data_IF_100410366027
#
_entry.id   IF_100410366027
#
_cell.length_a   1.000
_cell.length_b   1.000
_cell.length_c   1.000
_cell.angle_alpha   90.00
_cell.angle_beta   90.00
_cell.angle_gamma   90.00
#
_symmetry.space_group_name_H-M   'P 1'
#
loop_
_entity.id
_entity.type
_entity.pdbx_description
1 polymer ?
#
# COMPACT_ATOMS: atom_id res chain seq x y z
N UNK A 1 -13.58 6.90 20.40
CA UNK A 1 -12.75 7.64 19.54
C UNK A 1 -13.31 8.68 18.19
N UNK A 2 -12.80 9.84 18.60
CA UNK A 2 -12.94 11.07 17.46
C UNK A 2 -12.17 10.58 16.18
N UNK A 3 -12.86 10.43 15.16
CA UNK A 3 -11.99 9.90 13.63
C UNK A 3 -12.44 8.85 13.14
N UNK A 4 -11.98 8.57 11.72
CA UNK A 4 -12.73 7.86 10.69
C UNK A 4 -11.36 6.74 10.48
N UNK A 5 -11.91 5.97 10.86
CA UNK A 5 -10.76 4.48 9.82
C UNK A 5 -11.03 4.92 8.34
N UNK A 6 -9.81 4.46 8.16
CA UNK A 6 -9.25 4.96 6.53
C UNK A 6 -8.62 3.92 5.79
N UNK A 7 -7.90 3.22 6.33
CA UNK A 7 -7.36 1.41 5.53
C UNK A 7 -7.21 0.58 7.12
N UNK A 8 -7.72 -0.59 6.89
CA UNK A 8 -7.40 -1.63 7.80
C UNK A 8 -7.19 -2.92 6.82
N UNK A 9 -6.66 -3.84 8.28
CA UNK A 9 -6.41 -5.14 7.33
C UNK A 9 -6.66 -6.44 8.61
N UNK A 10 -7.04 -7.59 8.76
CA UNK A 10 -7.09 -8.43 9.70
C UNK A 10 -6.09 -9.60 9.36
N UNK A 11 -5.43 -9.93 10.02
CA UNK A 11 -4.72 -10.79 10.16
C UNK A 11 -4.64 -11.79 11.52
N UNK A 12 -4.88 -13.09 11.25
CA UNK A 12 -5.52 -14.25 12.33
C UNK A 12 -6.55 -13.21 13.45
N UNK A 13 -6.74 -13.14 14.74
CA UNK A 13 -7.16 -12.41 15.38
C UNK A 13 -6.80 -11.48 15.89
N UNK A 14 -6.45 -10.61 15.03
CA UNK A 14 -6.28 -8.88 15.23
C UNK A 14 -6.75 -8.01 13.73
N UNK A 15 -7.25 -7.15 14.24
CA UNK A 15 -7.66 -6.03 13.47
C UNK A 15 -6.80 -5.39 13.20
N UNK A 16 -6.15 -4.58 12.66
CA UNK A 16 -5.15 -3.67 12.22
C UNK A 16 -5.66 -2.31 11.55
N UNK A 17 -5.71 -0.87 12.08
CA UNK A 17 -6.27 -0.01 11.33
C UNK A 17 -5.38 1.51 11.63
N UNK A 18 -5.78 2.32 10.81
CA UNK A 18 -5.34 3.57 10.81
C UNK A 18 -6.62 4.29 10.92
N UNK A 19 -6.41 5.29 11.93
CA UNK A 19 -7.21 6.18 12.85
C UNK A 19 -6.79 7.52 12.18
N UNK A 20 -7.54 8.33 11.52
CA UNK A 20 -7.44 9.41 11.16
C UNK A 20 -7.65 10.34 12.00
N UNK A 21 -6.76 10.77 12.65
CA UNK A 21 -7.12 12.06 13.65
C UNK A 21 -6.04 13.07 14.12
N UNK A 22 -5.95 14.35 13.21
CA UNK A 22 -4.76 14.50 13.27
C UNK A 22 -3.17 13.77 12.91
N UNK A 23 -3.14 12.83 12.28
CA UNK A 23 -1.49 12.31 12.03
C UNK A 23 -1.72 10.63 11.73
N UNK A 24 -1.13 9.86 11.82
CA UNK A 24 -0.90 8.63 11.79
C UNK A 24 -1.11 8.22 12.76
N UNK A 25 -2.29 7.19 13.39
CA UNK A 25 -2.22 6.64 14.13
C UNK A 25 -2.94 5.01 13.72
N UNK A 26 -1.70 4.43 13.57
CA UNK A 26 -2.14 2.71 12.81
C UNK A 26 -2.49 2.12 14.66
N UNK A 27 -3.65 1.24 14.71
CA UNK A 27 -3.93 0.71 16.01
C UNK A 27 -3.97 -0.97 15.42
N UNK A 28 -3.93 -1.82 16.57
CA UNK A 28 -4.32 -3.26 16.44
C UNK A 28 -5.64 -3.25 17.63
N UNK A 29 -6.34 -3.77 17.47
CA UNK A 29 -7.31 -4.43 18.43
C UNK A 29 -7.33 -6.01 18.04
N UNK A 30 -7.91 -7.04 18.96
CA UNK A 30 -8.45 -8.47 18.66
C UNK A 30 -9.69 -8.51 18.14
N UNK A 31 -10.29 -9.42 16.89
CA UNK A 31 -11.32 -9.33 15.72
C UNK A 31 -12.33 -9.38 16.44
N UNK A 32 -12.94 -9.61 17.96
CA UNK A 32 -13.67 -9.27 18.72
C UNK A 32 -13.46 -8.29 19.96
N UNK A 33 -12.99 -7.40 19.55
CA UNK A 33 -12.92 -5.68 19.64
C UNK A 33 -12.23 -5.61 21.03
N UNK A 34 -11.90 -6.25 21.34
CA UNK A 34 -11.13 -5.92 23.06
C UNK A 34 -9.56 -5.87 22.58
N UNK A 35 -8.73 -5.22 23.79
CA UNK A 35 -7.14 -5.61 23.31
C UNK A 35 -6.88 -4.40 22.53
N UNK A 36 -7.57 -3.28 22.10
CA UNK A 36 -7.14 -1.83 21.48
C UNK A 36 -5.80 -1.41 22.03
N UNK A 37 -4.78 -1.54 21.19
CA UNK A 37 -3.54 -1.06 21.41
C UNK A 37 -2.59 -0.22 20.53
N UNK A 38 -2.24 1.51 20.61
CA UNK A 38 -1.63 2.07 19.66
C UNK A 38 -0.23 1.62 19.38
N UNK A 39 0.26 1.15 18.07
CA UNK A 39 1.25 1.24 17.28
C UNK A 39 2.28 2.04 17.15
N UNK A 40 1.93 2.61 16.23
CA UNK A 40 2.72 4.23 16.07
C UNK A 40 2.62 5.34 17.07
N UNK A 41 3.37 5.98 17.36
CA UNK A 41 3.01 7.37 17.98
C UNK A 41 3.51 8.11 17.27
N UNK A 42 2.42 9.73 17.97
CA UNK A 42 2.54 10.73 16.95
C UNK A 42 3.46 11.23 15.63
N UNK A 43 3.54 11.20 14.38
CA UNK A 43 3.93 12.12 13.32
C UNK A 43 3.30 12.51 12.89
N UNK A 44 3.36 13.99 11.94
CA UNK A 44 2.51 14.89 11.49
C UNK A 44 2.20 14.37 10.21
N UNK A 45 2.47 13.14 9.74
CA UNK A 45 2.14 12.48 8.19
C UNK A 45 0.61 12.02 8.26
N UNK A 46 -0.13 12.05 6.85
CA UNK A 46 -1.16 11.27 6.63
C UNK A 46 -1.11 9.93 6.54
N UNK A 47 -1.46 9.03 7.00
CA UNK A 47 -1.12 7.41 6.39
C UNK A 47 -2.65 7.25 5.69
N UNK A 48 -2.35 6.27 4.57
CA UNK A 48 -3.41 6.44 3.52
C UNK A 48 -3.80 4.73 3.59
N UNK A 49 -3.01 3.53 3.28
CA UNK A 49 -3.26 2.51 3.04
C UNK A 49 -2.15 1.67 4.07
N UNK A 50 -2.69 0.25 4.29
CA UNK A 50 -2.06 -0.58 5.71
C UNK A 50 -1.98 -2.02 4.85
N UNK A 51 -1.16 -3.01 5.69
CA UNK A 51 -1.34 -4.38 4.55
C UNK A 51 -0.23 -4.76 6.04
N UNK A 52 -0.49 -6.22 6.22
CA UNK A 52 -0.31 -6.94 7.28
C UNK A 52 0.72 -8.23 6.66
N UNK A 53 1.75 -8.21 6.84
CA UNK A 53 2.58 -9.86 6.36
C UNK A 53 3.52 -10.03 6.81
N UNK A 54 3.69 -11.16 7.08
CA UNK A 54 4.79 -12.12 7.62
C UNK A 54 5.41 -10.99 8.56
N UNK A 55 4.20 -11.02 9.59
CA UNK A 55 5.23 -10.37 11.42
C UNK A 55 5.14 -8.74 11.03
N UNK A 56 4.98 -8.10 9.82
CA UNK A 56 5.44 -6.31 9.37
C UNK A 56 4.42 -5.54 9.08
N UNK A 57 3.96 -4.55 8.95
CA UNK A 57 3.19 -3.79 8.97
C UNK A 57 3.98 -3.13 8.05
N UNK A 58 3.35 -2.78 6.93
CA UNK A 58 3.15 -1.95 5.38
C UNK A 58 2.35 -1.04 5.45
N UNK A 59 2.79 0.17 5.27
CA UNK A 59 1.57 1.46 5.18
C UNK A 59 2.58 2.69 4.23
N UNK A 60 1.21 3.00 3.67
CA UNK A 60 1.99 4.25 3.09
C UNK A 60 1.70 5.47 4.07
N UNK A 61 2.65 6.60 3.76
CA UNK A 61 2.42 8.05 4.34
C UNK A 61 2.52 9.18 3.63
N UNK A 62 1.86 10.34 3.51
CA UNK A 62 1.77 11.58 2.75
C UNK A 62 2.66 12.14 3.23
N UNK A 63 3.26 13.17 2.34
CA UNK A 63 3.83 14.28 2.84
C UNK A 63 2.68 15.64 2.47
N UNK A 64 2.79 16.48 3.35
CA UNK A 64 2.66 18.25 3.07
C UNK A 64 2.03 18.32 1.35
N UNK A 65 2.57 17.86 0.81
CA UNK A 65 2.17 18.43 -0.59
C UNK A 65 1.17 17.56 -1.22
N UNK A 66 0.49 16.21 -0.53
CA UNK A 66 -0.63 15.63 -0.63
C UNK A 66 -0.14 14.69 -2.29
N UNK A 67 0.72 14.76 -2.90
CA UNK A 67 1.23 14.37 -3.98
C UNK A 67 2.25 13.01 -4.15
N UNK A 68 3.10 12.92 -3.11
CA UNK A 68 4.31 11.74 -2.70
C UNK A 68 3.67 11.07 -1.53
N UNK A 69 3.60 9.79 -1.47
CA UNK A 69 3.48 8.87 -0.60
C UNK A 69 4.59 7.73 -0.68
N UNK A 70 5.08 7.71 0.64
CA UNK A 70 5.99 6.77 1.66
C UNK A 70 6.03 5.87 1.53
N UNK A 71 6.21 4.48 0.52
CA UNK A 71 5.94 3.19 1.07
C UNK A 71 6.72 2.80 2.02
N UNK A 72 6.22 2.65 3.15
CA UNK A 72 7.12 2.50 4.64
C UNK A 72 6.90 0.68 5.20
N UNK A 73 8.07 0.24 6.24
CA UNK A 73 7.90 -1.05 6.61
C UNK A 73 8.19 -1.12 8.43
N UNK A 74 7.52 -1.32 9.14
CA UNK A 74 8.05 -1.58 10.35
C UNK A 74 7.33 -2.70 11.05
N UNK A 75 7.73 -3.35 11.67
CA UNK A 75 7.59 -4.24 12.71
C UNK A 75 6.33 -4.11 13.72
N UNK A 76 5.53 -5.45 14.00
CA UNK A 76 4.03 -5.35 14.76
C UNK A 76 3.84 -4.45 16.20
N UNK A 77 5.32 -4.10 16.43
CA UNK A 77 4.93 -3.23 17.44
C UNK A 77 5.53 -1.92 17.49
N UNK A 78 5.71 -1.50 16.25
CA UNK A 78 5.52 0.00 15.75
C UNK A 78 7.21 0.65 15.38
N UNK A 79 8.35 -0.66 15.82
CA UNK A 79 9.88 -0.55 15.75
C UNK A 79 10.28 -1.03 14.21
N UNK A 80 11.54 -0.42 13.67
CA UNK A 80 12.19 -0.38 13.13
C UNK A 80 11.34 -0.27 11.60
N UNK A 81 11.11 1.37 11.52
CA UNK A 81 10.28 2.21 10.54
C UNK A 81 11.73 1.86 9.70
N UNK A 82 11.30 1.73 8.15
CA UNK A 82 12.20 1.89 7.38
C UNK A 82 11.47 2.07 6.19
N UNK A 83 12.32 3.02 5.24
CA UNK A 83 11.24 3.66 4.09
C UNK A 83 11.53 2.77 2.88
N UNK A 84 11.07 1.93 2.12
CA UNK A 84 11.12 1.20 1.03
C UNK A 84 11.02 1.26 -0.54
N UNK A 85 9.88 2.84 -0.67
CA UNK A 85 10.08 3.06 -1.66
C UNK A 85 8.98 4.71 -2.15
N UNK A 86 9.66 5.39 -3.39
CA UNK A 86 8.28 6.46 -2.86
C UNK A 86 7.41 6.15 -4.24
N UNK A 87 6.02 6.33 -3.73
CA UNK A 87 4.67 5.57 -4.58
C UNK A 87 3.69 6.91 -4.86
N UNK A 88 2.63 7.00 -5.28
CA UNK A 88 1.11 7.35 -5.46
C UNK A 88 -0.12 7.01 -4.27
N UNK A 89 -0.80 7.57 -4.50
CA UNK A 89 -2.07 7.62 -3.54
C UNK A 89 -2.75 5.90 -4.09
N UNK A 90 -3.07 4.97 -3.03
CA UNK A 90 -3.49 3.56 -3.07
C UNK A 90 -2.82 2.79 -4.45
N UNK A 91 -1.53 2.65 -3.79
CA UNK A 91 -0.72 2.29 -5.25
C UNK A 91 0.00 0.76 -4.71
N UNK A 92 -0.24 0.00 -3.92
CA UNK A 92 0.83 -0.76 -3.51
C UNK A 92 -0.28 -1.99 -3.17
N UNK A 93 0.57 -3.28 -3.77
CA UNK A 93 0.04 -4.32 -2.52
C UNK A 93 0.63 -5.70 -2.83
N UNK A 94 1.09 -6.99 -1.57
CA UNK A 94 1.90 -7.82 -1.52
C UNK A 94 1.27 -9.17 -2.32
N UNK A 95 2.23 -9.89 -2.79
CA UNK A 95 1.76 -11.48 -3.24
C UNK A 95 3.17 -11.70 -3.43
N UNK A 96 3.21 -12.72 -2.76
CA UNK A 96 4.34 -13.94 -2.56
C UNK A 96 4.95 -13.56 -2.56
N UNK A 97 5.85 -12.39 -1.41
CA UNK A 97 7.08 -12.14 -1.39
C UNK A 97 7.46 -10.38 -2.00
N UNK A 98 6.61 -10.36 -2.55
CA UNK A 98 6.71 -9.10 -3.54
C UNK A 98 5.98 -8.27 -3.15
N UNK A 99 6.65 -6.78 -2.98
CA UNK A 99 5.70 -5.71 -3.19
C UNK A 99 4.75 -5.05 -4.48
N UNK A 100 3.85 -5.25 -4.51
CA UNK A 100 3.99 -4.44 -6.22
C UNK A 100 3.41 -2.90 -5.70
N UNK A 101 4.25 -2.08 -6.31
CA UNK A 101 3.75 -0.11 -6.43
C UNK A 101 3.92 0.84 -7.75
N UNK A 102 3.24 1.76 -7.76
CA UNK A 102 3.23 2.52 -8.73
C UNK A 102 4.49 3.64 -8.18
N UNK A 103 4.96 3.98 -9.39
CA UNK A 103 5.81 4.80 -8.98
C UNK A 103 5.64 6.27 -8.98
N UNK A 104 6.34 6.99 -7.97
CA UNK A 104 5.57 8.54 -7.85
C UNK A 104 5.95 9.27 -8.65
N UNK A 105 7.01 9.80 -10.15
CA UNK A 105 7.27 9.86 -10.87
C UNK A 105 6.60 9.81 -12.09
N UNK A 106 6.97 8.30 -12.63
CA UNK A 106 6.73 7.56 -13.74
C UNK A 106 5.15 7.26 -13.58
N UNK A 107 4.23 7.15 -12.43
CA UNK A 107 3.39 6.14 -12.32
C UNK A 107 3.44 5.19 -12.87
N UNK A 108 5.07 4.48 -12.92
CA UNK A 108 5.00 2.66 -13.59
C UNK A 108 4.48 2.06 -12.78
N UNK A 109 4.17 0.95 -13.10
CA UNK A 109 3.94 -0.55 -12.10
C UNK A 109 5.36 -0.83 -12.09
N UNK A 110 5.61 -1.05 -10.58
CA UNK A 110 6.95 -1.87 -10.12
C UNK A 110 6.60 -2.89 -9.12
N UNK A 111 7.78 -3.78 -8.56
CA UNK A 111 8.01 -4.63 -7.81
C UNK A 111 9.20 -4.41 -7.22
N UNK A 112 9.31 -4.67 -5.85
CA UNK A 112 10.35 -4.98 -4.62
C UNK A 112 9.97 -6.20 -3.95
N UNK A 113 11.30 -6.96 -3.54
CA UNK A 113 11.08 -7.75 -1.79
C UNK A 113 10.26 -7.07 -0.88
N UNK A 114 9.85 -7.66 -0.33
CA UNK A 114 9.30 -7.37 0.94
C UNK A 114 10.42 -7.10 2.04
N UNK A 115 11.94 -7.37 1.49
CA UNK A 115 13.23 -7.15 2.17
C UNK A 115 13.95 -5.72 1.83
N UNK A 116 13.03 -4.90 0.70
CA UNK A 116 13.75 -3.99 0.07
C UNK A 116 14.76 -4.13 -1.25
N UNK A 117 15.23 -5.44 -1.52
CA UNK A 117 15.61 -5.73 -2.45
C UNK A 117 14.83 -5.96 -3.73
N UNK A 118 16.00 -6.19 -4.87
CA UNK A 118 15.47 -6.52 -5.93
C UNK A 118 14.42 -5.77 -6.83
N UNK A 119 14.14 -4.33 -6.50
CA UNK A 119 13.89 -3.42 -7.58
C UNK A 119 13.69 -3.63 -9.05
N UNK A 120 12.38 -3.95 -9.46
CA UNK A 120 12.51 -4.42 -11.06
C UNK A 120 10.86 -3.51 -11.50
N UNK A 121 10.61 -2.90 -12.70
CA UNK A 121 10.15 -2.79 -13.85
C UNK A 121 9.65 -4.11 -14.25
N UNK A 122 7.76 -3.44 -14.01
CA UNK A 122 6.70 -4.83 -14.42
C UNK A 122 6.33 -3.82 -15.60
N UNK A 123 6.24 -3.07 -15.90
CA UNK A 123 5.65 -2.36 -17.13
C UNK A 123 5.28 -0.37 -17.36
N UNK A 124 5.92 -0.20 -18.27
CA UNK A 124 6.33 2.05 -18.54
C UNK A 124 4.35 2.22 -18.45
N UNK A 125 3.02 1.82 -18.38
CA UNK A 125 2.19 1.98 -18.47
C UNK A 125 1.88 3.06 -17.31
N UNK A 126 0.98 4.09 -17.11
CA UNK A 126 1.13 4.88 -16.13
C UNK A 126 -0.19 4.32 -15.54
N UNK A 127 0.29 3.77 -14.50
CA UNK A 127 -1.26 2.94 -13.53
C UNK A 127 -0.95 3.89 -12.63
N UNK A 128 -2.75 3.53 -12.01
CA UNK A 128 -3.46 3.74 -10.88
C UNK A 128 -4.11 2.63 -10.16
N UNK A 129 -4.09 2.88 -8.73
CA UNK A 129 -4.85 2.05 -8.14
C UNK A 129 -4.88 0.34 -7.87
N UNK A 130 -3.99 -0.23 -7.56
CA UNK A 130 -3.32 -1.49 -8.29
C UNK A 130 -4.17 -2.54 -6.68
N UNK A 131 -4.48 -3.36 -7.25
CA UNK A 131 -5.13 -4.87 -6.55
C UNK A 131 -4.01 -6.08 -7.21
N UNK A 132 -4.19 -6.98 -6.70
CA UNK A 132 -3.50 -8.77 -7.06
C UNK A 132 -4.37 -9.37 -7.15
N UNK A 133 -4.52 -10.44 -7.74
CA UNK A 133 -5.54 -11.78 -7.34
C UNK A 133 -5.19 -12.29 -8.57
N UNK A 134 -4.61 -14.15 -7.62
CA UNK A 134 -4.51 -15.13 -8.55
C UNK A 134 -3.42 -14.60 -9.55
N UNK A 135 -2.47 -14.16 -9.13
CA UNK A 135 -1.06 -13.95 -10.29
C UNK A 135 -1.60 -12.77 -11.68
N UNK A 136 -2.44 -12.01 -10.97
CA UNK A 136 -2.96 -11.09 -11.99
C UNK A 136 -2.59 -9.88 -11.56
N UNK A 137 -2.40 -8.73 -11.63
CA UNK A 137 -2.19 -7.39 -11.30
C UNK A 137 -3.13 -6.14 -12.27
N UNK A 138 -4.44 -6.22 -11.38
CA UNK A 138 -5.39 -5.47 -11.80
C UNK A 138 -5.21 -3.83 -11.46
N UNK A 139 -5.06 -3.03 -12.28
CA UNK A 139 -4.48 -1.32 -12.35
C UNK A 139 -5.31 -0.33 -12.84
N UNK A 140 -5.55 0.64 -12.81
CA UNK A 140 -6.01 1.45 -14.05
C UNK A 140 -5.51 2.32 -14.54
N UNK A 141 -4.99 2.65 -16.17
CA UNK A 141 -4.21 3.44 -16.94
C UNK A 141 -4.96 4.29 -16.88
N UNK A 142 -4.20 5.65 -16.82
CA UNK A 142 -4.32 6.98 -17.65
C UNK A 142 -4.30 6.66 -18.83
N UNK A 143 -5.19 7.60 -19.26
CA UNK A 143 -5.07 7.73 -21.19
C UNK A 143 -6.33 8.81 -21.36
N UNK A 144 -5.70 10.02 -21.99
CA UNK A 144 -6.60 10.72 -22.26
C UNK A 144 -6.87 11.72 -20.92
N UNK A 145 -8.44 11.89 -20.40
CA UNK A 145 -8.78 12.33 -19.42
C UNK A 145 -9.43 11.29 -18.71
N UNK A 146 -9.67 9.81 -18.89
CA UNK A 146 -9.96 8.78 -18.59
C UNK A 146 -8.98 7.71 -18.00
N UNK A 147 -9.56 7.33 -16.80
CA UNK A 147 -8.87 5.81 -16.33
C UNK A 147 -9.51 4.70 -16.94
N UNK A 148 -8.98 3.63 -17.54
CA UNK A 148 -9.44 2.14 -18.01
C UNK A 148 -8.64 1.46 -17.04
N UNK A 149 -9.41 0.14 -17.04
CA UNK A 149 -8.90 -1.26 -16.22
C UNK A 149 -8.13 -1.81 -17.33
N UNK A 150 -7.13 -2.12 -16.54
CA UNK A 150 -6.12 -3.09 -17.48
C UNK A 150 -5.92 -4.06 -16.10
N UNK A 151 -5.60 -5.11 -16.97
CA UNK A 151 -4.63 -6.43 -15.91
C UNK A 151 -3.78 -6.62 -16.68
N UNK A 152 -2.05 -7.17 -16.27
CA UNK A 152 -1.27 -7.59 -16.13
C UNK A 152 -0.43 -8.41 -15.71
N UNK A 153 0.43 -9.60 -15.92
CA UNK A 153 0.48 -10.87 -15.32
C UNK A 153 1.66 -10.40 -13.99
N UNK A 154 2.37 -10.90 -13.06
CA UNK A 154 2.92 -10.35 -12.32
C UNK A 154 4.40 -10.19 -12.49
N UNK A 155 4.93 -11.20 -13.80
CA UNK A 155 5.96 -10.78 -14.65
C UNK A 155 5.87 -10.00 -15.68
N UNK A 156 4.79 -9.47 -15.81
CA UNK A 156 4.72 -7.99 -17.09
C UNK A 156 4.21 -8.66 -18.56
N UNK A 157 3.97 -10.33 -18.55
CA UNK A 157 3.13 -10.53 -20.13
C UNK A 157 1.86 -10.25 -20.02
N UNK A 158 1.27 -10.78 -21.01
CA UNK A 158 -0.28 -10.38 -21.49
C UNK A 158 -1.15 -8.95 -20.33
N UNK A 159 -0.11 -7.82 -20.70
CA UNK A 159 -0.72 -6.53 -20.62
C UNK A 159 -2.13 -6.48 -21.90
N UNK A 160 -3.27 -6.23 -21.01
CA UNK A 160 -4.48 -6.02 -21.73
C UNK A 160 -5.14 -4.89 -20.94
N UNK A 161 -6.38 -4.08 -21.87
CA UNK A 161 -7.13 -3.62 -21.31
C UNK A 161 -8.25 -4.23 -21.31
N UNK A 162 -9.36 -4.02 -20.35
CA UNK A 162 -10.47 -5.17 -19.58
C UNK A 162 -11.80 -4.39 -20.11
N UNK A 163 -12.14 -2.90 -20.28
CA UNK A 163 -13.06 -2.31 -20.84
C UNK A 163 -13.15 -1.77 -22.31
N UNK A 164 -13.64 -1.78 -23.23
CA UNK A 164 -13.45 -0.77 -24.71
C UNK A 164 -13.97 0.14 -24.34
#
# INVERSE_FOLDING_TARGET
MKGAVISCDVVDHYFYYILNNDGVKIYKMKDDGTDIVQISSDEPEFAVDLKVYKNHIYYTTSTDDHNTFHLNKMNMDGTLKTKIADTTYNAFDIFNDWIYYITKDSNFLRRVKIDGSGDTEITQFEGRYLKISNGWIYYLVHAHEYLYPYKIRIDGTDNQKLSN
#
